data_IF_991453951019
#
_entry.id   IF_991453951019
#
_cell.length_a   1.000
_cell.length_b   1.000
_cell.length_c   1.000
_cell.angle_alpha   90.00
_cell.angle_beta   90.00
_cell.angle_gamma   90.00
#
_symmetry.space_group_name_H-M   'P 1'
#
loop_
_entity.id
_entity.type
_entity.pdbx_description
1 polymer ?
#
# COMPACT_ATOMS: atom_id res chain seq x y z
N UNK A 1 0.12 -54.01 8.87
CA UNK A 1 -0.06 -53.39 10.08
C UNK A 1 -1.14 -52.08 10.19
N UNK A 2 -1.25 -52.08 11.24
CA UNK A 2 -2.53 -50.72 11.74
C UNK A 2 -2.23 -49.23 11.05
N UNK A 3 -2.74 -48.47 10.55
CA UNK A 3 -2.73 -47.53 9.69
C UNK A 3 -2.41 -46.20 10.80
N UNK A 4 -1.53 -45.24 10.95
CA UNK A 4 -1.44 -43.81 12.33
C UNK A 4 -2.58 -42.86 11.65
N UNK A 5 -4.16 -43.26 11.35
CA UNK A 5 -4.63 -42.15 10.69
C UNK A 5 -5.14 -40.69 11.36
N UNK A 6 -5.07 -39.85 10.87
CA UNK A 6 -5.31 -38.78 11.65
C UNK A 6 -7.06 -38.90 12.75
N UNK A 7 -7.50 -37.94 13.68
CA UNK A 7 -8.36 -37.99 14.79
C UNK A 7 -9.30 -37.13 14.16
N UNK A 8 -11.00 -37.43 13.82
CA UNK A 8 -11.70 -36.16 13.52
C UNK A 8 -11.04 -35.12 13.47
N UNK A 9 -10.72 -34.91 14.95
CA UNK A 9 -10.61 -33.44 15.41
C UNK A 9 -9.54 -32.70 14.42
N UNK A 10 -8.15 -34.01 14.71
CA UNK A 10 -6.95 -33.52 13.53
C UNK A 10 -7.63 -32.91 12.17
N UNK A 11 -8.42 -34.09 11.88
CA UNK A 11 -8.69 -33.32 9.84
C UNK A 11 -9.59 -32.08 10.21
N UNK A 12 -10.40 -31.79 11.34
CA UNK A 12 -10.82 -30.17 11.55
C UNK A 12 -9.98 -29.17 11.58
N UNK A 13 -9.20 -29.44 12.87
CA UNK A 13 -7.94 -28.52 12.72
C UNK A 13 -7.51 -28.04 11.19
N UNK A 14 -6.63 -29.30 10.68
CA UNK A 14 -6.04 -29.26 9.57
C UNK A 14 -6.91 -28.73 8.36
N UNK A 15 -7.89 -28.71 8.16
CA UNK A 15 -9.20 -28.11 7.11
C UNK A 15 -9.06 -26.75 8.01
N UNK A 16 -9.19 -25.79 9.02
CA UNK A 16 -9.98 -24.84 9.79
C UNK A 16 -8.44 -24.00 9.33
N UNK A 17 -7.59 -24.59 9.74
CA UNK A 17 -5.97 -23.78 9.51
C UNK A 17 -5.46 -23.36 7.97
N UNK A 18 -6.00 -24.48 7.04
CA UNK A 18 -5.87 -23.99 5.81
C UNK A 18 -7.29 -23.12 5.16
N UNK A 19 -8.26 -22.81 5.93
CA UNK A 19 -9.42 -22.40 5.44
C UNK A 19 -10.39 -22.75 4.78
N UNK A 20 -9.87 -24.20 4.31
CA UNK A 20 -10.62 -24.91 3.61
C UNK A 20 -9.83 -24.88 2.33
N UNK A 21 -8.81 -24.50 1.97
CA UNK A 21 -8.04 -24.45 0.62
C UNK A 21 -6.91 -24.85 0.54
N UNK A 22 -6.86 -25.77 -0.62
CA UNK A 22 -5.87 -26.56 -0.55
C UNK A 22 -4.36 -25.89 -0.40
N UNK A 23 -3.83 -26.23 -0.02
CA UNK A 23 -2.09 -25.74 0.46
C UNK A 23 -1.32 -25.64 -0.64
N UNK A 24 -1.39 -26.44 -1.83
CA UNK A 24 -0.65 -26.79 -3.04
C UNK A 24 -1.45 -25.32 -4.33
N UNK A 25 -2.53 -25.90 -4.40
CA UNK A 25 -3.22 -25.18 -5.39
C UNK A 25 -4.03 -24.13 -5.57
N UNK A 26 -4.67 -23.90 -3.82
CA UNK A 26 -5.29 -22.60 -3.42
C UNK A 26 -6.74 -22.68 -3.49
N UNK A 27 -6.96 -24.15 -4.36
CA UNK A 27 -8.80 -24.01 -4.61
C UNK A 27 -9.56 -24.06 -3.49
N UNK A 28 -10.57 -23.77 -3.03
CA UNK A 28 -11.43 -24.10 -2.31
C UNK A 28 -11.89 -25.66 -2.21
N UNK A 29 -12.13 -26.13 -1.04
CA UNK A 29 -12.37 -27.71 -0.96
C UNK A 29 -13.57 -27.55 -0.85
N UNK A 30 -14.63 -26.59 0.05
CA UNK A 30 -15.86 -26.55 0.70
C UNK A 30 -16.45 -25.67 -0.34
N UNK A 31 -17.63 -26.91 -0.48
CA UNK A 31 -18.73 -25.60 -1.17
C UNK A 31 -20.05 -26.49 -0.90
N UNK A 32 -20.95 -25.45 -1.28
CA UNK A 32 -22.30 -25.78 -1.01
C UNK A 32 -22.85 -26.76 -2.14
N UNK A 33 -24.11 -28.03 -1.29
CA UNK A 33 -24.35 -28.79 -2.31
C UNK A 33 -25.90 -28.31 -2.12
N UNK A 34 -26.39 -28.92 -4.04
CA UNK A 34 -27.79 -28.93 -4.54
C UNK A 34 -28.69 -29.78 -3.83
N UNK A 35 -28.36 -30.77 -3.24
CA UNK A 35 -28.82 -32.16 -2.42
C UNK A 35 -29.87 -31.14 -1.55
N UNK A 36 -29.27 -30.38 -0.24
CA UNK A 36 -30.41 -29.39 0.41
C UNK A 36 -29.75 -28.45 0.99
N UNK A 37 -30.54 -27.58 1.39
CA UNK A 37 -29.85 -25.69 2.16
C UNK A 37 -28.79 -26.25 3.18
N UNK A 38 -28.65 -27.50 3.51
CA UNK A 38 -27.63 -27.72 4.95
C UNK A 38 -26.52 -28.46 4.44
N UNK A 39 -26.63 -29.37 3.36
CA UNK A 39 -25.77 -30.05 2.66
C UNK A 39 -24.29 -28.91 2.39
N UNK A 40 -23.54 -29.56 2.16
CA UNK A 40 -21.75 -29.32 1.49
C UNK A 40 -21.35 -30.05 1.03
N UNK A 41 -20.50 -29.79 -0.15
CA UNK A 41 -19.68 -30.83 -0.97
C UNK A 41 -18.35 -30.67 -0.51
N UNK A 42 -17.62 -31.65 -0.03
CA UNK A 42 -16.29 -31.37 0.60
C UNK A 42 -15.46 -32.39 0.20
N UNK A 43 -14.31 -32.22 -1.10
CA UNK A 43 -13.19 -32.75 -1.69
C UNK A 43 -11.52 -32.09 -1.08
N UNK A 44 -12.12 -31.89 0.00
CA UNK A 44 -10.65 -32.01 0.92
C UNK A 44 -9.97 -33.11 1.65
N UNK A 45 -8.94 -33.43 1.52
CA UNK A 45 -7.86 -34.91 2.48
C UNK A 45 -7.20 -34.02 3.12
N UNK A 46 -7.02 -34.63 4.67
CA UNK A 46 -5.90 -34.47 5.41
C UNK A 46 -5.01 -35.60 4.79
N UNK A 47 -3.60 -35.08 4.40
CA UNK A 47 -2.98 -35.96 3.65
C UNK A 47 -1.59 -35.99 5.01
N UNK A 48 -1.03 -37.02 4.70
CA UNK A 48 0.27 -37.27 5.53
C UNK A 48 1.29 -36.59 4.59
N UNK A 49 2.28 -35.99 5.85
CA UNK A 49 3.49 -35.19 4.94
C UNK A 49 4.52 -36.46 5.01
N UNK A 50 4.80 -36.98 6.52
CA UNK A 50 5.53 -38.45 6.33
C UNK A 50 4.11 -39.77 6.44
N UNK A 51 4.30 -40.69 5.99
CA UNK A 51 3.59 -41.61 6.35
C UNK A 51 3.15 -42.51 7.38
N UNK A 52 1.81 -42.82 7.82
CA UNK A 52 1.61 -43.22 8.93
C UNK A 52 1.45 -44.42 9.31
N UNK A 53 2.53 -45.58 8.39
CA UNK A 53 2.71 -46.82 8.70
C UNK A 53 3.85 -47.41 7.64
N UNK A 54 4.77 -48.27 8.25
CA UNK A 54 5.51 -49.01 7.26
C UNK A 54 4.85 -49.65 6.05
N UNK A 55 5.39 -49.58 4.87
CA UNK A 55 5.33 -51.06 3.82
C UNK A 55 5.45 -50.31 2.58
N UNK A 56 4.82 -51.12 1.53
CA UNK A 56 4.65 -51.04 0.21
C UNK A 56 3.74 -49.78 0.11
N UNK A 57 3.74 -49.14 -0.59
CA UNK A 57 3.66 -47.60 -1.14
C UNK A 57 3.60 -46.40 0.22
N UNK A 58 4.23 -46.77 1.60
CA UNK A 58 4.70 -46.08 2.51
C UNK A 58 5.37 -44.80 1.92
N UNK A 59 4.76 -43.73 1.42
CA UNK A 59 5.41 -42.13 0.54
C UNK A 59 6.09 -41.48 1.58
N UNK A 60 7.44 -41.44 1.88
CA UNK A 60 7.90 -40.74 2.98
C UNK A 60 8.35 -41.33 3.81
N UNK A 61 7.90 -42.36 4.28
CA UNK A 61 7.94 -43.09 5.72
C UNK A 61 9.33 -42.75 6.56
N UNK A 62 9.06 -42.26 8.11
CA UNK A 62 10.13 -42.18 8.56
C UNK A 62 10.11 -43.07 9.93
N UNK A 63 11.23 -43.86 10.02
CA UNK A 63 11.50 -44.96 11.33
C UNK A 63 11.50 -44.31 12.27
N UNK A 64 12.25 -43.46 12.78
CA UNK A 64 12.57 -42.67 13.83
C UNK A 64 11.33 -42.37 14.28
N UNK A 65 10.17 -41.82 13.91
CA UNK A 65 9.00 -41.17 14.25
C UNK A 65 7.88 -42.55 14.56
N UNK A 66 7.30 -42.19 16.05
CA UNK A 66 6.40 -42.26 16.91
C UNK A 66 5.04 -42.56 16.37
N UNK A 67 3.98 -43.78 16.92
CA UNK A 67 2.74 -43.70 16.34
C UNK A 67 1.98 -41.88 16.65
N UNK A 68 2.65 -41.43 17.46
CA UNK A 68 1.93 -40.52 18.27
C UNK A 68 2.26 -38.82 17.59
N UNK A 69 3.47 -39.44 16.88
CA UNK A 69 4.18 -38.45 15.86
C UNK A 69 3.56 -38.28 14.67
N UNK A 70 3.29 -39.84 13.98
CA UNK A 70 2.57 -39.43 12.77
C UNK A 70 1.28 -39.13 12.31
N UNK A 71 0.53 -39.24 13.90
CA UNK A 71 -0.68 -39.26 13.65
C UNK A 71 -1.00 -37.65 14.55
N UNK A 72 0.06 -36.74 14.59
CA UNK A 72 0.03 -35.41 15.45
C UNK A 72 -0.35 -34.62 13.68
N UNK A 73 -0.89 -33.23 14.04
CA UNK A 73 -1.40 -32.25 13.38
C UNK A 73 -0.15 -32.06 12.44
N UNK A 74 1.61 -31.58 13.17
CA UNK A 74 2.51 -31.43 12.80
C UNK A 74 3.07 -32.13 11.33
N UNK A 75 2.70 -33.49 11.50
CA UNK A 75 2.35 -34.32 9.85
C UNK A 75 1.30 -34.56 8.90
N UNK A 76 0.62 -33.22 9.21
CA UNK A 76 -0.27 -33.40 8.21
C UNK A 76 -0.58 -31.97 7.61
N UNK A 77 -0.98 -32.11 6.28
CA UNK A 77 -1.31 -31.10 5.26
C UNK A 77 -2.51 -31.25 4.77
N UNK A 78 -3.34 -30.20 4.54
CA UNK A 78 -4.76 -30.01 3.88
C UNK A 78 -4.72 -30.00 2.23
N UNK A 79 -5.52 -30.71 1.56
CA UNK A 79 -5.03 -30.94 0.38
C UNK A 79 -6.30 -30.79 -0.41
N UNK A 80 -6.60 -30.60 -1.68
CA UNK A 80 -8.00 -30.84 -2.20
C UNK A 80 -7.48 -32.34 -3.09
N UNK A 81 -8.73 -33.51 -2.98
CA UNK A 81 -8.32 -35.08 -3.58
C UNK A 81 -7.20 -34.87 -4.58
N UNK A 82 -7.12 -33.96 -5.76
CA UNK A 82 -6.22 -34.31 -6.96
C UNK A 82 -4.79 -33.58 -6.43
N UNK A 83 -4.71 -32.83 -5.41
CA UNK A 83 -3.10 -32.46 -5.18
C UNK A 83 -2.47 -33.83 -3.91
N UNK A 84 -3.77 -33.59 -3.24
CA UNK A 84 -3.14 -35.74 -2.47
C UNK A 84 -2.74 -36.00 -3.09
N UNK A 85 -3.48 -36.83 -4.11
CA UNK A 85 -2.83 -37.47 -5.13
C UNK A 85 -1.63 -37.16 -5.85
N UNK A 86 -1.73 -36.23 -6.39
CA UNK A 86 -0.29 -36.08 -6.73
C UNK A 86 1.39 -36.28 -5.93
N UNK A 87 0.87 -35.73 -4.91
CA UNK A 87 1.76 -35.87 -4.16
C UNK A 87 2.63 -37.31 -3.23
N UNK A 88 1.23 -38.20 -3.94
CA UNK A 88 1.40 -39.34 -3.29
C UNK A 88 2.34 -40.23 -4.27
N UNK A 89 2.08 -39.96 -6.06
CA UNK A 89 2.97 -40.12 -7.49
C UNK A 89 4.01 -39.67 -7.26
N UNK A 90 4.47 -38.59 -6.94
CA UNK A 90 5.77 -37.95 -7.39
C UNK A 90 6.72 -37.54 -6.06
N UNK A 91 6.97 -38.93 -5.12
CA UNK A 91 7.98 -38.84 -3.73
C UNK A 91 8.92 -38.04 -3.84
N UNK A 92 9.63 -38.29 -5.17
CA UNK A 92 10.99 -36.98 -5.19
C UNK A 92 10.88 -35.68 -5.31
N UNK A 93 9.38 -35.07 -6.13
CA UNK A 93 9.06 -33.76 -5.91
C UNK A 93 8.70 -33.23 -5.23
N UNK A 94 7.52 -34.12 -4.25
CA UNK A 94 6.81 -33.56 -3.39
C UNK A 94 8.06 -33.82 -1.97
N UNK A 95 8.87 -33.83 -1.51
CA UNK A 95 9.99 -33.97 -0.28
C UNK A 95 9.07 -33.91 0.96
N UNK A 96 9.20 -34.81 2.07
CA UNK A 96 8.73 -34.35 3.43
C UNK A 96 9.04 -32.68 3.68
N UNK A 97 10.12 -32.16 3.14
CA UNK A 97 10.52 -30.83 4.04
C UNK A 97 10.14 -30.00 3.06
N UNK A 98 9.65 -30.06 2.12
CA UNK A 98 8.88 -29.83 0.13
C UNK A 98 7.71 -29.15 1.29
N UNK A 99 6.91 -30.31 1.69
CA UNK A 99 5.60 -30.41 2.02
C UNK A 99 5.34 -30.07 3.32
N UNK A 100 6.21 -29.55 4.47
CA UNK A 100 6.40 -29.10 5.59
C UNK A 100 6.63 -27.52 5.33
N UNK A 101 7.57 -27.41 4.33
CA UNK A 101 7.01 -25.65 3.83
C UNK A 101 5.92 -25.47 2.89
N UNK A 102 5.33 -25.41 2.05
CA UNK A 102 4.26 -25.37 1.92
C UNK A 102 3.26 -25.26 2.60
N UNK A 103 3.41 -26.50 3.64
CA UNK A 103 2.05 -25.93 4.64
C UNK A 103 2.33 -24.97 5.48
N UNK A 104 3.62 -24.58 6.07
CA UNK A 104 3.64 -23.31 6.60
C UNK A 104 4.09 -22.07 5.90
N UNK A 105 4.15 -21.82 4.57
CA UNK A 105 3.51 -20.51 4.23
C UNK A 105 2.21 -20.73 3.44
N UNK A 106 1.37 -21.60 3.56
CA UNK A 106 0.02 -21.61 3.28
C UNK A 106 -0.19 -21.29 4.67
N UNK A 107 -0.55 -21.97 5.76
CA UNK A 107 -0.75 -21.38 6.77
C UNK A 107 -0.08 -19.85 7.30
N UNK A 108 0.49 -19.26 7.16
CA UNK A 108 1.33 -18.19 7.20
C UNK A 108 0.15 -17.02 6.22
N UNK A 109 -0.01 -17.15 4.91
CA UNK A 109 -1.16 -16.95 4.01
C UNK A 109 -2.88 -16.61 4.12
N UNK A 110 -2.91 -17.50 5.60
CA UNK A 110 -4.02 -17.97 5.70
C UNK A 110 -4.30 -17.16 7.70
N UNK A 111 -3.12 -16.60 7.99
CA UNK A 111 -3.17 -15.77 9.49
C UNK A 111 -3.64 -14.71 9.01
N UNK A 112 -5.23 -14.68 10.07
CA UNK A 112 -5.88 -13.10 10.10
C UNK A 112 -5.16 -11.87 11.09
N UNK A 113 -4.85 -11.13 10.27
CA UNK A 113 -3.98 -10.00 10.92
C UNK A 113 -2.55 -9.98 11.08
N UNK A 114 -1.93 -11.12 9.99
CA UNK A 114 -0.38 -11.20 9.77
C UNK A 114 -0.59 -11.10 7.77
N UNK A 115 -0.48 -9.94 7.40
CA UNK A 115 -0.28 -9.75 6.04
C UNK A 115 1.24 -9.68 6.11
N UNK A 116 1.83 -10.99 6.03
CA UNK A 116 3.27 -11.18 5.31
C UNK A 116 3.43 -12.63 4.26
N UNK A 117 3.71 -12.17 3.24
CA UNK A 117 4.18 -13.46 2.54
C UNK A 117 3.28 -13.93 1.37
N UNK A 118 2.74 -13.11 0.55
CA UNK A 118 3.18 -13.52 -1.01
C UNK A 118 2.62 -12.47 -1.81
N UNK A 119 3.12 -11.52 -2.09
CA UNK A 119 3.06 -10.35 -2.60
C UNK A 119 2.34 -9.18 -1.74
N UNK A 120 3.34 -8.68 -0.93
CA UNK A 120 2.53 -7.60 -0.21
C UNK A 120 3.04 -6.33 -0.84
N UNK A 121 1.86 -5.90 -2.01
CA UNK A 121 1.81 -4.69 -3.36
C UNK A 121 1.94 -3.06 -1.62
N UNK A 122 3.05 -2.25 -2.16
CA UNK A 122 2.35 -1.19 -1.63
C UNK A 122 1.61 -0.81 -2.14
N UNK A 123 1.05 1.00 -1.40
CA UNK A 123 0.02 1.79 -1.62
C UNK A 123 0.68 2.63 -3.42
N UNK A 124 -1.01 1.81 -4.13
CA UNK A 124 -0.31 3.04 -5.48
C UNK A 124 -1.61 3.71 -5.90
N UNK A 125 -1.10 5.38 -5.59
CA UNK A 125 -1.92 6.03 -6.42
C UNK A 125 -2.31 6.36 -7.50
N UNK A 126 -3.27 6.40 -8.43
CA UNK A 126 -3.67 6.79 -10.01
C UNK A 126 -4.61 7.62 -9.62
N UNK A 127 -3.77 9.07 -9.67
CA UNK A 127 -4.62 10.13 -9.82
C UNK A 127 -5.63 10.76 -8.51
N UNK A 128 -6.40 11.23 -8.59
CA UNK A 128 -7.30 12.15 -6.85
C UNK A 128 -8.38 10.84 -6.55
N UNK A 129 -8.54 9.56 -7.12
CA UNK A 129 -9.76 9.32 -6.74
C UNK A 129 -9.17 7.29 -7.01
N UNK A 130 -8.10 6.95 -7.23
CA UNK A 130 -7.80 5.66 -6.95
C UNK A 130 -6.84 5.03 -6.50
N UNK A 131 -6.67 4.27 -5.04
CA UNK A 131 -5.66 4.12 -4.78
C UNK A 131 -5.79 2.44 -4.35
N UNK A 132 -4.81 1.61 -4.63
CA UNK A 132 -4.36 0.25 -4.29
C UNK A 132 -3.50 -0.41 -4.47
N UNK A 133 -3.45 -1.30 -3.53
CA UNK A 133 -2.18 -2.06 -3.25
C UNK A 133 -1.74 -2.86 -4.61
N UNK A 134 -0.15 -2.67 -4.77
CA UNK A 134 -0.27 -3.15 -6.00
C UNK A 134 1.50 -3.41 -5.82
N UNK A 135 2.20 -3.89 -7.22
CA UNK A 135 4.15 -3.82 -6.73
C UNK A 135 4.27 -3.31 -7.98
N UNK A 136 5.22 -3.15 -8.30
CA UNK A 136 6.03 -2.73 -9.21
C UNK A 136 6.73 -3.58 -10.06
N UNK A 137 6.32 -4.43 -11.00
CA UNK A 137 6.60 -5.13 -11.91
C UNK A 137 8.22 -4.77 -12.92
N UNK A 138 8.18 -3.62 -13.27
CA UNK A 138 9.10 -3.34 -14.15
C UNK A 138 9.44 -1.63 -14.49
N UNK A 139 10.32 -0.90 -13.82
CA UNK A 139 10.63 0.20 -14.67
C UNK A 139 11.81 0.65 -15.51
N UNK A 140 11.63 1.50 -16.64
CA UNK A 140 12.14 1.94 -17.30
C UNK A 140 12.41 3.15 -18.35
N UNK A 141 12.87 3.92 -18.95
CA UNK A 141 13.12 5.21 -19.82
C UNK A 141 11.50 4.93 -20.32
N UNK A 142 10.89 3.42 -20.66
CA UNK A 142 9.70 3.88 -21.64
C UNK A 142 8.57 4.16 -20.71
N UNK A 143 8.77 3.05 -19.48
CA UNK A 143 7.69 3.63 -18.46
C UNK A 143 7.35 2.27 -17.35
N UNK A 144 6.95 2.33 -16.89
CA UNK A 144 6.51 1.55 -15.53
C UNK A 144 5.42 0.85 -15.04
N UNK A 145 5.90 -0.66 -15.29
CA UNK A 145 4.66 -1.27 -15.25
C UNK A 145 4.25 -1.87 -13.79
N UNK A 146 2.76 -2.06 -13.57
CA UNK A 146 2.80 -2.37 -12.16
C UNK A 146 1.59 -3.25 -12.16
N UNK A 147 0.98 -4.22 -10.93
CA UNK A 147 -0.08 -4.93 -10.84
C UNK A 147 -0.47 -4.62 -9.61
N UNK A 148 -1.94 -4.59 -10.16
CA UNK A 148 -2.51 -4.05 -8.82
C UNK A 148 -3.47 -5.33 -8.10
N UNK A 149 -3.19 -5.62 -6.45
CA UNK A 149 -3.37 -6.78 -6.44
C UNK A 149 -5.40 -6.51 -5.89
N UNK A 150 -5.63 -5.05 -4.77
CA UNK A 150 -6.51 -4.56 -5.26
C UNK A 150 -6.86 -3.39 -4.75
N UNK A 151 -7.74 -2.78 -4.85
CA UNK A 151 -8.43 -1.57 -4.54
C UNK A 151 -8.65 -1.42 -3.03
N UNK A 152 -7.99 -0.17 -2.60
CA UNK A 152 -8.48 0.35 -1.75
C UNK A 152 -9.18 1.62 -1.25
N UNK A 153 -9.44 2.12 -2.75
CA UNK A 153 -10.02 3.27 -2.66
C UNK A 153 -10.34 3.31 -4.46
N UNK A 154 -11.54 3.53 -4.96
CA UNK A 154 -12.36 3.05 -6.16
C UNK A 154 -12.21 1.60 -6.52
N UNK A 155 -11.94 1.22 -8.21
CA UNK A 155 -12.60 0.11 -8.76
C UNK A 155 -12.03 0.30 -10.24
N UNK A 156 -11.79 -1.33 -10.37
CA UNK A 156 -11.16 -1.20 -11.88
C UNK A 156 -12.12 -0.60 -12.78
N UNK A 157 -13.36 -0.67 -12.86
CA UNK A 157 -14.32 0.52 -13.94
C UNK A 157 -13.62 2.21 -13.67
N UNK A 158 -13.44 2.76 -12.69
CA UNK A 158 -12.56 3.99 -12.57
C UNK A 158 -11.34 4.05 -12.94
N UNK A 159 -10.48 2.94 -12.92
CA UNK A 159 -9.42 2.88 -13.57
C UNK A 159 -9.39 2.84 -14.99
N UNK A 160 -10.50 1.97 -15.78
CA UNK A 160 -10.82 1.95 -17.09
C UNK A 160 -11.38 3.85 -17.48
N UNK A 161 -12.22 4.23 -16.71
CA UNK A 161 -12.90 5.59 -17.02
C UNK A 161 -11.79 6.67 -16.95
N UNK A 162 -10.41 6.29 -16.35
CA UNK A 162 -9.23 7.37 -15.88
C UNK A 162 -8.47 7.41 -16.99
N UNK A 163 -8.41 5.96 -17.61
CA UNK A 163 -7.30 5.82 -19.23
C UNK A 163 -8.30 6.92 -20.05
N UNK A 164 -9.70 6.01 -20.20
CA UNK A 164 -10.59 6.65 -21.42
C UNK A 164 -9.99 8.09 -21.41
N UNK A 165 -10.97 8.55 -20.22
CA UNK A 165 -11.49 10.31 -19.83
C UNK A 165 -9.89 11.01 -20.17
N UNK A 166 -8.62 10.18 -19.98
CA UNK A 166 -7.44 10.99 -19.56
C UNK A 166 -6.82 12.40 -19.96
N UNK A 167 -7.29 12.76 -21.54
CA UNK A 167 -7.24 13.92 -21.91
C UNK A 167 -8.41 15.23 -21.74
N UNK A 168 -9.36 14.49 -21.26
CA UNK A 168 -10.20 15.22 -20.32
C UNK A 168 -10.12 15.83 -18.73
N UNK A 169 -9.33 15.18 -18.44
CA UNK A 169 -8.55 14.95 -16.78
C UNK A 169 -8.08 16.51 -16.98
N UNK A 170 -8.28 17.46 -15.54
CA UNK A 170 -7.02 18.32 -15.30
C UNK A 170 -5.41 17.78 -15.29
N UNK A 171 -4.49 18.13 -15.56
CA UNK A 171 -3.22 17.83 -15.52
C UNK A 171 -2.86 17.42 -14.53
N UNK A 172 -2.82 18.39 -13.63
CA UNK A 172 -2.73 18.14 -11.89
C UNK A 172 -3.24 16.63 -11.06
N UNK A 173 -4.15 15.81 -11.78
CA UNK A 173 -4.80 15.07 -11.33
C UNK A 173 -4.06 13.56 -12.57
N UNK A 174 -3.89 14.05 -13.57
CA UNK A 174 -2.71 12.83 -14.03
C UNK A 174 -1.67 12.12 -13.87
N UNK A 175 -1.67 11.49 -12.77
CA UNK A 175 -0.48 11.35 -12.03
C UNK A 175 -0.55 9.52 -11.52
N UNK A 176 0.89 9.24 -10.80
CA UNK A 176 1.08 7.95 -10.09
C UNK A 176 1.78 8.35 -9.02
N UNK A 177 1.45 7.57 -8.31
CA UNK A 177 2.27 7.58 -7.11
C UNK A 177 2.70 6.43 -6.69
N UNK A 178 4.13 6.02 -6.36
CA UNK A 178 4.60 4.56 -6.13
C UNK A 178 4.55 4.45 -4.73
N UNK A 179 4.79 3.75 -4.01
CA UNK A 179 4.92 3.52 -2.16
C UNK A 179 6.14 2.89 -2.55
N UNK A 180 6.24 2.02 -2.94
CA UNK A 180 7.11 1.08 -3.00
C UNK A 180 8.56 1.35 -3.54
N UNK A 181 8.26 2.80 -4.13
CA UNK A 181 10.04 2.88 -4.92
C UNK A 181 9.62 4.38 -4.06
N UNK A 182 8.92 5.07 -3.48
CA UNK A 182 8.90 6.33 -2.67
C UNK A 182 8.77 7.41 -3.43
N UNK A 183 8.86 6.96 -4.79
CA UNK A 183 8.20 8.50 -6.20
C UNK A 183 7.00 8.31 -6.64
N UNK A 184 6.58 9.52 -7.34
CA UNK A 184 5.74 9.05 -8.32
C UNK A 184 5.70 10.94 -9.55
N UNK A 185 4.96 10.55 -10.51
CA UNK A 185 4.95 11.60 -12.01
C UNK A 185 3.67 12.00 -12.36
N UNK A 186 3.59 12.96 -12.66
CA UNK A 186 2.75 13.54 -13.69
C UNK A 186 2.36 12.66 -14.66
N UNK A 187 1.82 11.69 -15.49
CA UNK A 187 1.83 10.99 -16.49
C UNK A 187 1.80 11.58 -18.09
N UNK A 188 2.30 11.28 -18.58
CA UNK A 188 2.71 12.22 -20.49
C UNK A 188 1.73 11.60 -21.27
N UNK A 189 1.03 10.23 -21.37
CA UNK A 189 -0.23 9.93 -22.04
C UNK A 189 -1.11 8.81 -20.75
N UNK A 190 -1.94 8.44 -21.46
CA UNK A 190 -3.14 7.66 -21.28
C UNK A 190 -2.27 6.28 -20.85
N UNK A 191 -2.28 5.53 -19.91
CA UNK A 191 -1.92 4.29 -19.31
C UNK A 191 -2.83 3.07 -19.95
N UNK A 192 -1.84 2.55 -19.84
CA UNK A 192 -2.73 0.87 -21.05
C UNK A 192 -2.51 0.17 -20.08
N UNK A 193 -3.80 -0.51 -19.99
CA UNK A 193 -4.14 -1.42 -18.66
C UNK A 193 -4.68 -3.12 -19.33
N UNK A 194 -3.78 -3.74 -18.72
CA UNK A 194 -4.43 -5.49 -19.53
C UNK A 194 -4.62 -6.03 -18.28
N UNK A 195 -5.92 -7.15 -18.31
CA UNK A 195 -6.44 -7.68 -16.98
C UNK A 195 -6.48 -8.98 -17.43
N UNK A 196 -6.12 -9.85 -16.80
CA UNK A 196 -5.58 -11.28 -16.73
C UNK A 196 -5.63 -11.69 -15.32
N UNK A 197 -6.65 -13.22 -15.93
CA UNK A 197 -6.87 -13.59 -14.70
C UNK A 197 -7.63 -13.08 -13.31
N UNK A 198 -7.96 -11.98 -13.98
CA UNK A 198 -8.64 -11.25 -12.70
C UNK A 198 -7.55 -10.04 -11.78
N UNK A 199 -6.89 -10.20 -12.40
CA UNK A 199 -5.62 -9.14 -11.96
C UNK A 199 -5.16 -7.92 -13.01
N UNK A 200 -5.34 -7.02 -12.59
CA UNK A 200 -4.67 -5.79 -13.07
C UNK A 200 -3.51 -5.47 -13.44
N UNK A 201 -2.64 -5.61 -14.53
CA UNK A 201 -1.09 -4.89 -14.98
C UNK A 201 -1.39 -3.77 -16.04
N UNK A 202 -0.84 -2.45 -15.39
CA UNK A 202 -1.16 -1.24 -15.66
C UNK A 202 0.38 -1.21 -15.97
N UNK A 203 0.71 -0.08 -17.35
CA UNK A 203 1.45 0.40 -17.88
C UNK A 203 1.44 1.80 -18.09
N UNK A 204 2.28 2.38 -17.49
CA UNK A 204 2.10 4.26 -17.11
C UNK A 204 3.42 4.92 -17.94
N UNK A 205 3.48 5.75 -18.85
CA UNK A 205 4.24 6.62 -19.06
C UNK A 205 4.88 7.84 -18.47
N UNK A 206 5.91 8.38 -17.78
CA UNK A 206 6.18 9.69 -16.74
C UNK A 206 6.17 10.50 -17.54
N UNK A 207 6.07 11.83 -17.14
CA UNK A 207 6.49 12.93 -17.61
C UNK A 207 8.49 13.32 -16.82
N UNK A 208 8.87 14.35 -17.65
CA UNK A 208 10.36 14.30 -16.77
C UNK A 208 9.70 15.08 -15.50
N UNK A 209 11.00 14.73 -14.47
CA UNK A 209 10.89 15.27 -13.59
C UNK A 209 11.00 16.66 -13.17
N UNK A 210 10.33 17.70 -12.41
CA UNK A 210 10.82 18.77 -11.96
C UNK A 210 12.10 18.80 -11.12
N UNK A 211 13.55 19.87 -12.17
CA UNK A 211 14.56 20.29 -11.12
C UNK A 211 14.35 20.62 -9.77
N UNK A 212 15.04 19.28 -9.02
CA UNK A 212 15.30 19.90 -7.93
C UNK A 212 15.96 21.34 -7.02
N UNK A 213 15.32 20.96 -5.72
CA UNK A 213 16.22 22.13 -5.44
C UNK A 213 17.70 21.32 -4.28
N UNK A 214 18.75 22.01 -4.16
CA UNK A 214 19.64 20.78 -3.51
C UNK A 214 19.67 21.86 -1.99
N UNK A 215 19.75 20.80 -1.24
CA UNK A 215 19.28 21.16 -0.09
C UNK A 215 20.76 22.22 0.65
N UNK A 216 22.09 21.83 0.13
CA UNK A 216 23.33 22.16 -0.29
C UNK A 216 23.23 23.95 -0.01
N UNK A 217 21.94 24.47 -0.98
CA UNK A 217 22.71 26.04 -2.19
C UNK A 217 22.21 27.10 -0.60
N UNK A 218 22.58 26.82 0.56
CA UNK A 218 22.65 27.82 1.06
C UNK A 218 21.93 28.72 1.96
N UNK A 219 20.81 27.27 1.60
CA UNK A 219 18.81 27.94 2.54
C UNK A 219 18.91 28.64 3.71
N UNK A 220 18.29 29.99 3.82
CA UNK A 220 18.04 30.29 4.88
C UNK A 220 16.69 30.48 5.14
N UNK A 221 16.13 31.10 5.97
CA UNK A 221 14.80 31.33 6.42
C UNK A 221 14.77 31.95 8.25
N UNK A 222 13.51 32.39 8.55
CA UNK A 222 13.25 32.97 9.89
C UNK A 222 12.36 31.46 10.62
N UNK A 223 12.59 31.41 11.79
CA UNK A 223 11.92 30.30 12.56
C UNK A 223 11.00 30.86 12.82
N UNK A 224 10.12 30.04 12.69
CA UNK A 224 8.59 30.54 12.72
C UNK A 224 8.21 31.00 14.86
N UNK A 225 8.74 29.86 14.99
CA UNK A 225 8.86 30.16 16.55
C UNK A 225 9.54 31.26 17.11
N UNK A 226 10.98 31.71 17.11
CA UNK A 226 11.73 32.22 17.89
C UNK A 226 11.94 33.29 16.94
N UNK A 227 11.72 33.90 16.10
CA UNK A 227 12.06 34.76 14.89
C UNK A 227 13.60 35.01 14.67
N UNK A 228 14.37 34.15 14.81
CA UNK A 228 15.83 34.02 14.41
C UNK A 228 15.95 33.15 13.42
N UNK A 229 16.88 33.65 12.80
CA UNK A 229 17.36 33.36 11.13
C UNK A 229 18.04 31.63 11.48
N UNK A 230 17.39 30.74 10.86
CA UNK A 230 18.19 29.41 10.84
C UNK A 230 18.36 29.34 8.94
N UNK A 231 19.21 28.50 9.50
CA UNK A 231 19.80 27.72 7.33
C UNK A 231 20.00 26.38 7.74
N UNK A 232 19.80 25.28 6.45
CA UNK A 232 20.74 24.06 5.98
C UNK A 232 19.37 23.35 6.45
N UNK A 233 19.12 21.97 7.20
CA UNK A 233 18.35 21.73 7.33
C UNK A 233 17.16 21.96 8.52
N UNK A 234 17.58 23.02 9.50
CA UNK A 234 16.72 23.49 10.24
C UNK A 234 15.11 24.23 9.68
N UNK A 235 15.79 24.87 8.28
CA UNK A 235 14.92 25.97 7.88
C UNK A 235 14.08 24.35 6.29
N UNK A 236 14.93 23.53 6.44
CA UNK A 236 14.06 22.04 5.53
C UNK A 236 13.08 21.30 6.33
N UNK A 237 13.35 20.94 7.75
CA UNK A 237 12.19 20.30 8.75
C UNK A 237 11.08 21.55 9.19
N UNK A 238 11.30 22.53 9.19
CA UNK A 238 10.37 23.82 9.15
C UNK A 238 9.39 24.01 8.45
N UNK A 239 10.25 23.89 6.90
CA UNK A 239 9.79 23.84 5.61
C UNK A 239 8.83 22.33 5.26
N UNK A 240 8.96 21.28 5.80
CA UNK A 240 8.06 19.81 5.59
C UNK A 240 7.21 20.28 6.52
N UNK A 241 7.24 20.55 7.66
CA UNK A 241 6.37 20.30 8.64
C UNK A 241 5.31 21.47 8.69
N UNK A 242 5.63 22.68 8.20
CA UNK A 242 4.85 23.79 7.41
C UNK A 242 4.23 23.43 6.10
N UNK A 243 4.50 22.25 5.24
CA UNK A 243 3.83 22.22 4.17
C UNK A 243 2.85 20.80 4.44
N UNK A 244 3.17 20.21 5.58
CA UNK A 244 2.47 18.95 5.75
C UNK A 244 1.29 19.09 6.56
N UNK A 245 1.28 20.31 7.41
CA UNK A 245 1.05 21.05 8.13
C UNK A 245 -0.61 21.58 7.66
N UNK A 246 0.06 22.55 6.86
CA UNK A 246 -1.53 23.25 6.12
C UNK A 246 -2.34 22.38 5.03
N UNK A 247 -3.06 22.15 5.61
CA UNK A 247 -4.36 21.53 5.07
C UNK A 247 -4.91 21.57 3.89
N UNK A 248 -5.22 21.03 2.82
CA UNK A 248 -6.34 21.09 1.87
C UNK A 248 -6.97 22.10 1.59
N UNK A 249 -7.18 23.08 0.82
CA UNK A 249 -8.82 23.53 0.71
C UNK A 249 -8.45 24.78 1.64
N UNK A 250 -7.34 25.26 2.29
CA UNK A 250 -7.37 26.14 3.38
C UNK A 250 -6.62 27.41 3.10
N UNK A 251 -6.24 27.32 2.35
CA UNK A 251 -5.63 28.81 1.59
C UNK A 251 -6.46 29.59 0.09
N UNK A 252 -7.17 30.37 0.09
CA UNK A 252 -7.38 31.23 -0.46
C UNK A 252 -7.30 31.09 -1.78
N UNK A 253 -6.24 31.87 -1.95
CA UNK A 253 -5.10 32.04 -2.92
C UNK A 253 -5.05 30.68 -3.93
N UNK A 254 -5.22 29.84 -3.30
CA UNK A 254 -4.45 28.54 -4.00
C UNK A 254 -6.16 26.66 -3.11
N UNK A 255 -6.76 27.21 -3.00
CA UNK A 255 -7.85 26.13 -2.77
C UNK A 255 -7.15 24.54 -2.89
N UNK A 256 -6.92 24.27 -4.60
CA UNK A 256 -6.67 23.21 -4.47
C UNK A 256 -4.78 22.54 -3.93
N UNK A 257 -4.15 23.48 -3.23
CA UNK A 257 -2.52 23.04 -2.28
C UNK A 257 -2.98 23.03 -1.21
N UNK A 258 -1.75 22.46 -0.23
CA UNK A 258 -1.92 21.88 0.86
C UNK A 258 -1.23 20.09 0.67
N UNK A 259 -1.82 19.85 2.32
CA UNK A 259 -1.41 18.31 2.44
C UNK A 259 -2.91 17.75 3.17
N UNK A 260 -3.04 17.03 2.89
CA UNK A 260 -4.07 15.59 3.47
C UNK A 260 -4.10 15.02 4.44
N UNK A 261 -3.34 15.04 5.17
CA UNK A 261 -2.21 14.69 6.59
C UNK A 261 -3.40 14.99 7.58
N UNK A 262 -3.94 15.80 7.48
CA UNK A 262 -4.67 16.28 9.04
C UNK A 262 -5.96 15.61 8.72
N UNK A 263 -6.76 15.11 7.46
CA UNK A 263 -7.73 14.54 7.44
C UNK A 263 -7.55 12.94 7.08
N UNK A 264 -6.27 12.52 6.84
CA UNK A 264 -5.58 11.42 7.25
C UNK A 264 -5.44 10.51 8.32
N UNK A 265 -5.59 11.78 9.27
CA UNK A 265 -4.83 11.19 10.50
C UNK A 265 -6.48 11.51 11.33
N UNK A 266 -7.16 11.83 11.31
CA UNK A 266 -8.92 11.38 11.80
C UNK A 266 -9.40 10.73 11.76
N UNK A 267 -9.28 10.39 10.02
CA UNK A 267 -9.78 8.93 9.46
C UNK A 267 -8.99 7.83 9.70
N UNK A 268 -7.98 7.67 9.72
CA UNK A 268 -6.85 6.25 10.11
C UNK A 268 -6.29 6.71 10.81
N UNK A 269 -6.07 7.03 12.18
CA UNK A 269 -5.18 7.50 13.62
C UNK A 269 -5.52 5.85 14.25
N UNK A 270 -4.24 5.24 14.10
CA UNK A 270 -4.40 4.11 15.10
C UNK A 270 -4.99 3.11 13.92
N UNK A 271 -5.01 2.86 13.13
CA UNK A 271 -4.62 2.11 12.03
C UNK A 271 -3.60 1.74 11.21
N UNK A 272 -3.86 0.04 10.98
CA UNK A 272 -1.99 0.26 9.90
C UNK A 272 -1.94 0.93 8.55
N UNK A 273 -3.15 1.48 8.03
CA UNK A 273 -2.97 2.44 6.86
C UNK A 273 -2.26 3.80 6.93
N UNK A 274 -2.43 4.21 8.56
CA UNK A 274 -2.00 6.30 8.32
C UNK A 274 -0.42 5.66 7.56
N UNK A 275 0.09 5.35 8.39
CA UNK A 275 1.56 5.45 8.01
C UNK A 275 1.94 5.54 6.39
N UNK A 276 0.99 4.38 6.20
CA UNK A 276 1.14 4.36 4.53
C UNK A 276 0.78 5.40 3.38
N UNK A 277 -0.99 6.11 3.96
CA UNK A 277 -1.19 7.05 3.60
C UNK A 277 -0.56 7.82 3.59
N UNK A 278 0.01 8.47 4.52
CA UNK A 278 1.38 9.67 5.11
C UNK A 278 1.67 9.42 4.13
N UNK A 279 3.12 8.48 3.59
CA UNK A 279 3.78 8.21 2.77
C UNK A 279 3.37 8.56 1.37
N UNK A 280 2.01 8.16 1.12
CA UNK A 280 2.08 8.54 -0.31
C UNK A 280 1.70 10.28 -0.15
N UNK A 281 1.14 10.64 0.79
CA UNK A 281 0.82 11.96 0.63
C UNK A 281 2.27 12.94 0.34
N UNK A 282 3.40 12.94 1.25
CA UNK A 282 4.30 12.84 1.43
C UNK A 282 5.25 12.70 0.06
N UNK A 283 4.85 11.40 -0.68
CA UNK A 283 5.15 11.24 -2.38
C UNK A 283 4.90 12.10 -3.24
N UNK A 284 3.07 12.78 -2.52
CA UNK A 284 2.60 13.68 -3.15
C UNK A 284 3.07 14.65 -3.62
N UNK A 285 3.46 15.65 -2.60
CA UNK A 285 3.92 16.83 -2.02
C UNK A 285 5.15 17.03 -2.41
N UNK A 286 6.15 15.76 -3.10
CA UNK A 286 7.55 15.91 -3.61
C UNK A 286 7.44 16.21 -4.63
N UNK A 287 6.91 15.09 -5.57
CA UNK A 287 6.45 15.04 -6.64
C UNK A 287 5.48 15.83 -8.03
N UNK A 288 4.57 16.18 -7.27
CA UNK A 288 3.42 16.99 -7.84
C UNK A 288 3.72 18.52 -7.93
N UNK A 289 3.88 18.94 -8.90
CA UNK A 289 3.74 20.49 -8.78
C UNK A 289 2.88 21.34 -8.38
N UNK A 290 3.12 22.56 -7.57
CA UNK A 290 2.17 23.09 -6.66
C UNK A 290 2.47 24.55 -7.74
N UNK A 291 1.68 25.62 -7.87
CA UNK A 291 1.31 26.90 -8.21
C UNK A 291 1.64 27.73 -7.50
N UNK A 292 2.94 28.65 -7.26
CA UNK A 292 3.42 29.90 -6.59
C UNK A 292 3.32 31.06 -7.12
N UNK A 293 2.28 31.57 -6.84
CA UNK A 293 2.07 32.98 -7.80
C UNK A 293 3.05 33.84 -7.28
N UNK A 294 3.48 33.77 -5.80
CA UNK A 294 4.79 34.97 -5.52
C UNK A 294 5.90 34.87 -5.97
N UNK A 295 6.47 33.34 -6.34
CA UNK A 295 7.94 32.76 -7.22
C UNK A 295 7.48 33.61 -8.55
N UNK A 296 6.18 32.92 -9.81
CA UNK A 296 6.50 33.16 -10.81
C UNK A 296 7.33 31.67 -11.77
N UNK A 297 7.48 30.43 -10.65
CA UNK A 297 7.96 29.29 -10.80
C UNK A 297 7.23 28.10 -10.58
N UNK A 298 7.51 26.98 -11.19
CA UNK A 298 6.98 25.84 -10.67
C UNK A 298 7.69 24.82 -10.14
N UNK A 299 7.44 24.79 -8.53
CA UNK A 299 8.14 23.54 -8.01
C UNK A 299 7.09 22.65 -7.26
N UNK A 300 7.50 21.93 -6.43
CA UNK A 300 6.91 20.69 -5.81
C UNK A 300 6.88 21.32 -4.52
N UNK A 301 5.91 21.05 -3.15
CA UNK A 301 5.97 21.20 -2.07
C UNK A 301 6.95 21.13 -1.09
N UNK A 302 7.78 19.68 -1.42
CA UNK A 302 8.85 19.24 -0.88
C UNK A 302 9.92 19.71 -2.18
N UNK A 303 10.23 20.43 -2.32
CA UNK A 303 11.10 20.36 -3.91
C UNK A 303 12.33 19.85 -3.54
N UNK A 304 13.41 19.85 -2.30
CA UNK A 304 14.27 19.00 -2.38
C UNK A 304 14.03 17.99 -1.88
N UNK A 305 13.52 16.98 -1.99
CA UNK A 305 13.03 15.67 -1.44
C UNK A 305 12.68 14.92 -3.17
N UNK A 306 13.98 13.81 -2.98
CA UNK A 306 14.03 12.77 -4.41
C UNK A 306 12.90 11.81 -4.20
N UNK A 307 13.16 11.27 -2.96
CA UNK A 307 12.39 9.69 -2.45
C UNK A 307 11.96 9.98 -1.30
N UNK A 308 10.78 9.44 -1.21
CA UNK A 308 10.14 9.09 0.76
C UNK A 308 10.34 7.44 0.79
N UNK A 309 11.36 7.06 1.50
CA UNK A 309 11.99 5.62 1.82
C UNK A 309 10.72 5.51 2.77
N UNK A 310 10.47 5.94 3.88
CA UNK A 310 10.28 5.30 5.31
C UNK A 310 8.94 6.71 6.07
N UNK A 311 8.32 6.40 6.25
CA UNK A 311 7.64 7.05 7.24
C UNK A 311 7.09 5.93 8.42
N UNK A 312 7.04 6.90 9.84
CA UNK A 312 6.67 5.90 11.26
C UNK A 312 5.81 7.07 11.76
N UNK A 313 4.95 6.04 12.77
CA UNK A 313 4.07 7.14 13.79
C UNK A 313 4.92 6.42 14.92
N UNK A 314 5.81 7.32 15.70
CA UNK A 314 5.83 6.82 16.86
C UNK A 314 4.85 6.86 17.84
N UNK A 315 4.09 7.57 17.68
CA UNK A 315 2.86 7.78 18.58
C UNK A 315 1.50 8.81 18.41
N UNK A 316 0.18 8.03 18.16
CA UNK A 316 -0.92 9.01 17.60
C UNK A 316 -1.30 9.69 18.57
N UNK A 317 -0.80 10.26 19.56
CA UNK A 317 -0.94 11.27 20.70
C UNK A 317 -0.53 12.66 20.15
N UNK A 318 -1.63 13.48 20.50
CA UNK A 318 -0.87 14.95 20.02
C UNK A 318 -0.28 16.04 20.79
N UNK A 319 0.25 16.02 21.11
CA UNK A 319 1.24 17.48 21.99
C UNK A 319 0.70 18.81 21.05
N UNK A 320 0.19 19.52 21.71
CA UNK A 320 -0.42 20.70 20.94
C UNK A 320 -0.85 20.31 19.93
N UNK A 321 -1.57 20.14 19.21
CA UNK A 321 -2.60 19.18 17.85
C UNK A 321 -1.08 19.25 16.96
N UNK A 322 0.01 18.68 17.57
CA UNK A 322 1.40 18.14 16.87
C UNK A 322 1.39 16.61 16.84
N UNK A 323 1.39 15.93 15.94
CA UNK A 323 1.82 14.97 15.52
C UNK A 323 3.55 14.67 15.24
N UNK A 324 3.51 13.73 15.92
CA UNK A 324 5.17 13.59 16.00
C UNK A 324 5.36 12.20 14.99
N UNK A 325 6.35 12.65 13.84
CA UNK A 325 6.12 11.25 12.61
C UNK A 325 7.95 11.17 12.55
N UNK A 326 8.21 9.84 12.34
CA UNK A 326 9.91 9.54 12.26
C UNK A 326 9.62 9.38 10.31
N UNK A 327 10.90 10.24 9.39
CA UNK A 327 10.75 9.92 8.10
C UNK A 327 12.27 9.31 7.48
N UNK A 328 12.33 9.22 6.64
CA UNK A 328 13.72 8.86 5.93
C UNK A 328 13.18 9.19 4.78
N UNK A 329 14.05 9.96 4.11
CA UNK A 329 14.31 10.85 3.03
C UNK A 329 15.41 10.65 2.17
N UNK A 330 15.54 10.56 0.58
CA UNK A 330 16.39 11.03 0.19
C UNK A 330 16.01 12.69 -0.19
N UNK A 331 17.61 13.45 -0.38
CA UNK A 331 17.04 14.89 -0.16
C UNK A 331 18.47 14.88 -1.13
N UNK A 332 17.80 16.08 -1.94
CA UNK A 332 18.58 16.49 -3.18
C UNK A 332 19.92 17.58 -2.72
N UNK A 333 21.01 16.88 -3.21
CA UNK A 333 22.43 17.48 -2.77
C UNK A 333 22.75 16.88 -1.52
N UNK A 334 22.18 16.40 -0.75
CA UNK A 334 22.63 15.39 0.88
C UNK A 334 22.86 14.25 0.57
N UNK A 335 21.26 13.65 0.17
CA UNK A 335 21.33 12.23 0.19
C UNK A 335 20.57 11.40 0.91
N UNK A 336 20.79 10.32 1.28
CA UNK A 336 19.97 9.83 2.51
C UNK A 336 19.72 10.64 4.22
N UNK A 337 18.10 10.60 4.69
CA UNK A 337 18.47 11.65 5.47
C UNK A 337 17.35 11.04 6.14
N UNK A 338 17.43 10.93 7.66
CA UNK A 338 16.57 10.42 8.98
C UNK A 338 15.79 11.46 9.73
N UNK A 339 15.41 11.93 9.93
CA UNK A 339 14.90 13.09 10.73
C UNK A 339 13.31 12.91 11.32
N UNK A 340 12.97 13.44 12.60
CA UNK A 340 11.78 13.60 13.31
C UNK A 340 11.21 14.85 12.91
N UNK A 341 9.76 14.97 12.64
CA UNK A 341 8.83 15.90 12.33
C UNK A 341 7.65 16.61 13.35
N UNK A 342 7.58 17.37 13.62
CA UNK A 342 6.51 17.45 14.59
C UNK A 342 5.73 18.59 13.68
N UNK A 343 3.99 17.96 13.28
CA UNK A 343 3.28 18.34 12.03
C UNK A 343 2.03 18.81 12.44
N UNK A 344 1.47 19.76 12.60
CA UNK A 344 -0.17 20.49 12.65
C UNK A 344 -0.44 19.78 12.73
N UNK A 345 -1.82 19.08 13.01
CA UNK A 345 -3.00 18.48 12.98
C UNK A 345 -4.07 19.02 13.25
N UNK A 346 -5.01 19.94 12.12
CA UNK A 346 -5.81 20.54 12.45
C UNK A 346 -7.23 19.63 12.56
N UNK A 347 -8.04 20.28 13.35
CA UNK A 347 -9.48 19.31 13.93
C UNK A 347 -10.23 19.23 12.70
N UNK A 348 -10.86 18.45 13.20
CA UNK A 348 -12.18 18.43 11.80
C UNK A 348 -13.18 19.95 11.78
N UNK A 349 -13.74 20.27 12.39
CA UNK A 349 -13.97 21.74 12.78
C UNK A 349 -13.53 22.83 12.16
N UNK A 350 -11.89 22.86 12.39
CA UNK A 350 -11.53 23.99 12.45
C UNK A 350 -11.06 24.10 10.71
N UNK A 351 -10.62 22.39 10.24
CA UNK A 351 -10.79 22.69 8.85
C UNK A 351 -11.86 22.68 7.76
N UNK A 352 -13.29 22.63 8.67
CA UNK A 352 -14.58 22.77 7.77
C UNK A 352 -14.85 24.32 7.95
N UNK A 353 -14.60 24.83 9.01
CA UNK A 353 -14.09 26.54 8.76
C UNK A 353 -13.22 27.16 8.22
N UNK A 354 -12.02 26.70 8.04
CA UNK A 354 -10.67 27.30 7.36
C UNK A 354 -10.88 26.79 5.89
N UNK A 355 -11.69 26.42 5.56
CA UNK A 355 -12.02 25.86 4.03
C UNK A 355 -13.15 26.83 3.49
N UNK A 356 -14.26 26.90 4.46
CA UNK A 356 -15.62 27.52 4.09
C UNK A 356 -15.17 29.02 3.82
N UNK A 357 -14.66 29.95 4.93
CA UNK A 357 -13.76 30.95 4.83
C UNK A 357 -12.79 31.11 3.75
N UNK A 358 -11.71 30.36 3.34
CA UNK A 358 -10.98 30.09 2.11
C UNK A 358 -11.57 30.24 0.73
N UNK A 359 -12.76 29.53 0.56
CA UNK A 359 -13.52 29.49 -0.53
C UNK A 359 -14.65 30.87 -0.90
N UNK A 360 -14.89 31.12 0.05
CA UNK A 360 -15.56 32.36 0.68
C UNK A 360 -14.71 33.68 -0.15
N UNK A 361 -13.54 33.98 0.14
CA UNK A 361 -12.25 34.75 -0.17
C UNK A 361 -12.18 34.52 -1.48
N UNK A 362 -11.65 33.27 -2.20
CA UNK A 362 -11.68 32.83 -3.38
C UNK A 362 -12.50 33.31 -4.41
N UNK A 363 -13.76 33.29 -3.66
CA UNK A 363 -14.99 33.59 -4.89
C UNK A 363 -15.24 35.28 -4.54
N UNK A 364 -14.87 35.62 -3.83
CA UNK A 364 -14.80 37.05 -3.82
C UNK A 364 -13.96 37.61 -4.36
N UNK A 365 -12.58 37.37 -4.93
CA UNK A 365 -11.40 37.79 -5.27
C UNK A 365 -11.62 37.48 -7.08
N UNK A 366 -12.71 36.15 -7.00
CA UNK A 366 -12.91 35.98 -8.64
C UNK A 366 -13.56 36.93 -8.98
N UNK A 367 -15.09 36.86 -8.17
CA UNK A 367 -15.70 38.52 -8.51
C UNK A 367 -15.26 39.40 -8.47
N UNK A 368 -14.02 40.23 -7.88
CA UNK A 368 -13.54 41.00 -8.21
C UNK A 368 -12.64 41.30 -9.44
N UNK A 369 -11.85 40.75 -9.69
CA UNK A 369 -11.53 40.34 -10.99
C UNK A 369 -12.46 40.14 -12.26
N UNK A 370 -13.58 39.77 -12.28
CA UNK A 370 -14.37 39.69 -12.87
C UNK A 370 -14.79 41.06 -13.83
N UNK A 371 -15.37 41.99 -12.36
CA UNK A 371 -15.91 43.24 -12.90
C UNK A 371 -14.69 43.85 -13.05
N UNK A 372 -13.27 43.87 -12.56
CA UNK A 372 -12.34 44.62 -13.35
C UNK A 372 -12.00 44.63 -14.74
N UNK A 373 -11.81 43.32 -15.49
CA UNK A 373 -11.58 43.01 -16.38
C UNK A 373 -12.54 43.54 -17.70
N UNK A 374 -13.90 43.51 -16.98
CA UNK A 374 -14.89 44.21 -17.82
C UNK A 374 -15.53 45.77 -18.05
N UNK A 375 -14.29 46.19 -17.20
CA UNK A 375 -14.06 47.82 -17.65
C UNK A 375 -13.11 47.73 -18.52
#
# INVERSE_FOLDING_TARGET
>A
MPRDDFTAATKRYLALRASHHCSLCKVSTVGPSDEKPTAVTMIGKAAHICAASPGPGARRYDPTTTSAQRSDISNGIWLCANCADLIDKDEVRFTADWLRRAKAEHEKSRKIGNVSGQGDGDIIAIGPSIVAVGSVQRTSPAGTRVQLAHFVEGNGRELFSFAEGFDRLPERDRYILLSELGFGNLLLRAPTIERTNGVYEVEFALQEHLTRISATSGICGMCIETGRMISGMEVLVQNFERTLGMARGTWFANLEGGSDLSDLYWRYKNSPWFARLAMKEMIRLSCLPTFRRDAKEIATPLACVNRVDRVEVPTFKLVDQHLSLTVEFDIEGLGPWVGGLSVFVSMPEQLEESRATAKLHADRIAQIEMTSTAR
#
